data_IF_040350117806
#
_entry.id   IF_040350117806
#
_cell.length_a   1.000
_cell.length_b   1.000
_cell.length_c   1.000
_cell.angle_alpha   90.00
_cell.angle_beta   90.00
_cell.angle_gamma   90.00
#
_symmetry.space_group_name_H-M   'P 1'
#
loop_
_entity.id
_entity.type
_entity.pdbx_description
1 polymer ?
#
# COMPACT_ATOMS: atom_id res chain seq x y z
N UNK A 1 11.32 11.23 -9.40
CA UNK A 1 10.54 11.26 -8.56
C UNK A 1 10.26 11.85 -7.13
N UNK A 2 10.38 13.31 -7.40
CA UNK A 2 9.77 14.02 -6.48
C UNK A 2 8.48 14.91 -6.05
N UNK A 3 7.91 14.26 -6.94
CA UNK A 3 6.09 14.54 -6.70
C UNK A 3 5.57 13.14 -5.95
N UNK A 4 6.22 12.28 -5.22
CA UNK A 4 5.46 11.41 -4.68
C UNK A 4 6.03 11.44 -3.28
N UNK A 5 4.60 10.86 -2.38
CA UNK A 5 5.14 10.78 -0.41
C UNK A 5 4.75 9.03 -0.39
N UNK A 6 5.35 8.51 0.89
CA UNK A 6 4.63 7.04 1.17
C UNK A 6 3.69 7.52 2.45
N UNK A 7 2.74 6.68 2.05
CA UNK A 7 1.78 6.87 3.43
C UNK A 7 1.26 5.90 3.88
N UNK A 8 1.69 5.09 4.88
CA UNK A 8 0.91 4.26 6.12
C UNK A 8 0.17 4.27 6.82
N UNK A 9 -1.11 3.79 6.35
CA UNK A 9 -2.54 3.97 6.37
C UNK A 9 -2.84 2.83 7.78
N UNK A 10 -2.11 3.79 8.91
CA UNK A 10 -2.66 2.43 10.23
C UNK A 10 -4.10 3.53 11.18
N UNK A 11 -4.52 2.86 12.24
CA UNK A 11 -5.25 3.43 13.36
C UNK A 11 -4.79 2.98 14.21
N UNK A 12 -5.28 3.57 15.77
CA UNK A 12 -4.51 3.61 17.00
C UNK A 12 -5.14 2.15 17.84
N UNK A 13 -6.16 1.35 16.75
CA UNK A 13 -6.36 0.10 17.52
C UNK A 13 -5.17 -1.15 17.80
N UNK A 14 -4.31 -0.38 16.07
CA UNK A 14 -3.11 -1.24 15.90
C UNK A 14 -1.96 -1.33 16.16
N UNK A 15 -2.28 -0.37 17.16
CA UNK A 15 -0.53 0.63 17.79
C UNK A 15 0.60 -0.51 18.78
N UNK A 16 -0.47 -1.85 18.43
CA UNK A 16 0.81 -3.31 19.18
C UNK A 16 1.74 -3.54 18.01
N UNK A 17 1.27 -3.18 16.68
CA UNK A 17 2.32 -3.89 15.13
C UNK A 17 3.03 -2.64 15.36
N UNK A 18 3.16 -1.42 15.27
CA UNK A 18 3.48 -0.17 15.07
C UNK A 18 5.39 -0.58 15.16
N UNK A 19 5.67 -1.37 16.01
CA UNK A 19 7.25 -1.51 16.71
C UNK A 19 7.71 -2.55 15.51
N UNK A 20 6.84 -3.44 15.33
CA UNK A 20 6.80 -4.28 14.75
C UNK A 20 7.20 -3.74 13.14
N UNK A 21 6.01 -2.87 12.91
CA UNK A 21 6.39 -1.97 11.13
C UNK A 21 7.53 -0.67 11.46
N UNK A 22 7.76 -0.26 12.40
CA UNK A 22 8.95 0.44 12.29
C UNK A 22 10.31 -0.81 11.91
N UNK A 23 10.83 -1.58 13.09
CA UNK A 23 11.82 -2.30 12.80
C UNK A 23 12.09 -3.28 11.38
N UNK A 24 10.91 -3.33 10.96
CA UNK A 24 11.04 -4.40 9.50
C UNK A 24 11.20 -2.76 8.47
N UNK A 25 10.64 -1.63 8.62
CA UNK A 25 10.89 -0.66 7.70
C UNK A 25 12.04 -0.14 7.88
N UNK A 26 12.83 0.14 9.66
CA UNK A 26 14.45 0.44 9.43
C UNK A 26 15.40 -0.89 8.47
N UNK A 27 15.15 -1.63 8.92
CA UNK A 27 15.91 -2.65 8.43
C UNK A 27 15.55 -3.23 6.74
N UNK A 28 14.42 -3.32 5.97
CA UNK A 28 14.72 -3.16 4.60
C UNK A 28 14.20 -2.04 3.68
N UNK A 29 13.59 -0.68 4.83
CA UNK A 29 12.90 0.23 3.58
C UNK A 29 14.42 1.12 2.88
N UNK A 30 14.20 1.00 1.56
CA UNK A 30 16.26 1.64 0.58
C UNK A 30 15.28 3.30 1.06
N UNK A 31 16.52 3.33 1.93
CA UNK A 31 17.14 5.02 2.29
C UNK A 31 17.49 5.89 1.14
N UNK A 32 17.49 5.23 0.10
CA UNK A 32 17.81 6.07 -0.89
C UNK A 32 17.12 6.46 -1.28
N UNK A 33 15.18 6.05 -1.57
CA UNK A 33 14.12 6.45 -1.53
C UNK A 33 13.96 8.01 -1.66
N UNK A 34 13.64 8.78 -2.40
CA UNK A 34 13.48 10.41 -2.13
C UNK A 34 12.40 10.26 -0.99
N UNK A 35 11.21 9.65 -1.29
CA UNK A 35 10.38 9.92 -0.35
C UNK A 35 10.27 10.41 0.84
N UNK A 36 9.29 11.08 1.36
CA UNK A 36 8.51 11.48 2.81
C UNK A 36 7.97 10.43 3.51
N UNK A 37 8.25 9.41 4.42
CA UNK A 37 7.00 8.31 4.77
C UNK A 37 6.53 9.17 6.23
N UNK A 38 5.28 9.00 5.66
CA UNK A 38 4.44 10.00 6.49
C UNK A 38 3.52 8.24 7.36
N UNK A 39 3.48 8.76 8.37
CA UNK A 39 2.76 7.35 9.58
C UNK A 39 1.46 8.02 9.85
N UNK A 40 0.47 7.44 9.39
CA UNK A 40 -0.79 8.34 10.00
C UNK A 40 -1.55 7.64 11.02
N UNK A 41 -1.56 8.06 11.92
CA UNK A 41 -2.34 7.70 13.31
C UNK A 41 -3.31 9.00 13.59
N UNK A 42 -4.61 8.40 14.83
CA UNK A 42 -5.38 8.61 15.20
C UNK A 42 -4.91 10.06 16.32
N UNK A 43 -4.80 9.66 17.60
CA UNK A 43 -5.06 10.49 18.71
C UNK A 43 -3.71 10.07 19.08
N UNK A 44 -2.79 8.86 18.66
CA UNK A 44 -1.33 8.36 19.31
C UNK A 44 -0.33 9.23 18.56
N UNK A 45 1.06 9.07 18.98
CA UNK A 45 2.25 9.64 18.45
C UNK A 45 3.03 8.35 18.32
N UNK A 46 4.08 8.89 17.29
CA UNK A 46 5.00 7.71 16.86
C UNK A 46 6.40 8.64 16.69
N UNK A 47 7.27 7.98 17.73
CA UNK A 47 8.80 8.80 17.32
C UNK A 47 9.60 7.64 16.59
N UNK A 48 9.58 7.47 14.91
CA UNK A 48 10.24 6.86 14.56
C UNK A 48 11.03 7.46 13.54
N UNK A 49 12.20 7.19 13.79
CA UNK A 49 13.43 7.25 12.71
C UNK A 49 13.07 7.78 11.05
N UNK A 50 13.32 9.32 10.61
CA UNK A 50 13.25 8.83 9.29
C UNK A 50 11.46 8.90 8.78
N UNK A 51 10.62 8.54 9.82
CA UNK A 51 9.11 8.87 9.73
C UNK A 51 8.17 9.81 10.06
N UNK A 52 7.79 10.64 9.65
CA UNK A 52 6.88 11.77 9.75
C UNK A 52 5.74 11.22 10.66
N UNK A 53 5.37 11.30 11.79
CA UNK A 53 4.12 11.16 12.22
C UNK A 53 2.70 12.19 12.08
N UNK A 54 1.92 11.99 10.74
CA UNK A 54 0.63 12.56 10.72
C UNK A 54 -0.32 12.47 11.26
N UNK A 55 -0.71 12.79 12.37
CA UNK A 55 -1.86 13.15 13.43
C UNK A 55 -2.84 13.80 12.43
N UNK A 56 -3.73 12.84 12.14
CA UNK A 56 -5.29 12.95 11.45
C UNK A 56 -6.35 13.00 12.09
N UNK A 57 -6.50 12.69 13.71
CA UNK A 57 -7.33 12.33 14.49
C UNK A 57 -8.20 11.38 14.02
N UNK A 58 -9.32 11.21 14.72
CA UNK A 58 -10.49 10.02 15.14
C UNK A 58 -11.42 10.45 14.23
N UNK A 59 -11.76 9.28 13.46
CA UNK A 59 -13.40 9.70 12.10
C UNK A 59 -13.63 8.60 11.26
N UNK A 60 -14.68 8.30 10.61
CA UNK A 60 -14.49 7.23 9.57
C UNK A 60 -13.05 6.94 8.96
N UNK A 61 -12.71 5.90 8.37
CA UNK A 61 -11.96 5.71 7.42
C UNK A 61 -11.96 6.32 6.67
N UNK A 62 -12.68 6.19 5.91
CA UNK A 62 -12.70 7.45 4.41
C UNK A 62 -12.63 8.91 4.44
N UNK A 63 -12.94 9.08 5.92
CA UNK A 63 -12.91 10.57 6.07
C UNK A 63 -11.36 10.72 6.63
N UNK A 64 -11.16 9.65 7.11
CA UNK A 64 -9.84 9.71 7.77
C UNK A 64 -8.51 9.73 6.23
N UNK A 65 -8.65 8.94 5.25
CA UNK A 65 -8.01 9.21 3.98
C UNK A 65 -8.21 10.70 3.18
N UNK A 66 -8.99 11.02 3.39
CA UNK A 66 -9.20 12.55 2.67
C UNK A 66 -8.57 13.70 3.38
N UNK A 67 -8.76 13.31 4.81
CA UNK A 67 -7.77 14.55 5.78
C UNK A 67 -6.54 14.12 5.55
N UNK A 68 -5.92 12.86 5.36
CA UNK A 68 -4.33 12.27 5.13
C UNK A 68 -4.22 12.73 4.06
N UNK A 69 -4.91 12.36 2.62
CA UNK A 69 -4.08 13.09 1.31
C UNK A 69 -4.23 14.55 1.41
N UNK A 70 -5.43 15.15 2.02
CA UNK A 70 -5.15 17.02 2.20
C UNK A 70 -3.66 17.12 2.40
N UNK A 71 -3.26 16.76 3.61
CA UNK A 71 -1.99 17.03 4.35
C UNK A 71 -0.44 17.07 4.09
N UNK A 72 -0.76 15.78 2.72
CA UNK A 72 0.72 15.31 2.20
C UNK A 72 0.11 16.61 0.79
N UNK A 73 1.84 16.84 0.97
CA UNK A 73 1.75 17.89 -0.14
C UNK A 73 1.86 17.19 -1.78
N UNK A 74 2.46 15.82 -1.87
CA UNK A 74 2.99 15.37 -2.89
C UNK A 74 1.32 15.48 -3.76
N UNK A 75 0.97 15.49 -4.89
CA UNK A 75 -0.06 14.80 -5.77
C UNK A 75 -0.45 12.87 -6.07
N UNK A 76 1.15 12.41 -5.95
CA UNK A 76 1.14 11.30 -5.81
C UNK A 76 1.25 10.73 -4.16
N UNK A 77 0.86 9.29 -4.07
CA UNK A 77 1.20 8.71 -2.91
C UNK A 77 1.74 7.42 -3.05
N UNK A 78 2.93 6.79 -2.53
CA UNK A 78 2.85 4.98 -2.46
C UNK A 78 2.02 4.59 -1.10
N UNK A 79 1.08 3.97 -1.50
CA UNK A 79 0.11 4.20 -0.33
C UNK A 79 0.49 2.20 0.09
N UNK A 80 0.52 2.16 1.13
CA UNK A 80 0.44 1.19 2.29
C UNK A 80 0.07 0.98 3.75
N UNK A 81 -0.41 -0.82 4.13
CA UNK A 81 -0.70 -0.58 5.31
C UNK A 81 -0.02 -0.65 6.51
N UNK A 82 -0.34 -0.68 7.75
CA UNK A 82 0.72 -0.69 8.92
C UNK A 82 0.83 -2.21 9.21
N UNK A 83 0.35 -3.01 8.21
CA UNK A 83 0.68 -4.67 8.76
C UNK A 83 1.72 -5.16 7.60
N UNK A 84 1.67 -4.59 6.44
CA UNK A 84 2.34 -4.72 5.23
C UNK A 84 3.85 -4.41 5.74
N UNK A 85 4.62 -5.71 5.96
CA UNK A 85 6.19 -5.68 6.42
C UNK A 85 7.00 -5.55 5.33
N UNK A 86 7.76 -4.48 5.05
CA UNK A 86 8.80 -5.29 4.05
C UNK A 86 9.69 -6.27 4.71
N UNK A 87 9.93 -7.59 3.55
CA UNK A 87 11.46 -8.21 4.61
C UNK A 87 12.28 -8.45 3.48
N UNK A 88 12.22 -7.97 2.44
CA UNK A 88 13.34 -7.63 1.38
C UNK A 88 13.68 -6.20 1.08
N UNK A 89 14.97 -6.15 1.09
CA UNK A 89 15.23 -4.62 0.10
C UNK A 89 14.90 -4.53 -1.02
N UNK A 90 13.78 -3.47 -1.23
CA UNK A 90 13.88 -3.30 -2.58
C UNK A 90 14.79 -2.50 -3.41
N UNK A 91 15.04 -2.50 -4.47
CA UNK A 91 15.98 -1.91 -5.30
C UNK A 91 15.40 -1.07 -6.19
N UNK A 92 16.22 -0.26 -5.87
CA UNK A 92 15.68 1.56 -5.95
C UNK A 92 15.24 1.53 -7.58
N UNK A 93 16.33 1.10 -8.42
CA UNK A 93 16.13 1.16 -9.67
C UNK A 93 14.86 0.56 -10.24
N UNK A 94 13.90 -0.54 -9.63
CA UNK A 94 13.30 -0.97 -10.01
C UNK A 94 11.75 -0.12 -9.38
N UNK A 95 12.32 0.57 -8.09
CA UNK A 95 10.78 1.66 -7.79
C UNK A 95 10.97 2.65 -8.51
N UNK A 96 12.35 3.12 -8.56
CA UNK A 96 11.89 3.96 -9.77
C UNK A 96 11.55 4.34 -11.44
N UNK A 97 11.65 3.19 -11.91
CA UNK A 97 11.12 2.86 -13.33
C UNK A 97 10.27 2.35 -12.85
N UNK A 98 9.15 1.77 -11.89
CA UNK A 98 7.78 1.76 -11.70
C UNK A 98 7.11 3.27 -11.26
N UNK A 99 8.01 3.93 -11.00
CA UNK A 99 6.70 5.48 -10.41
C UNK A 99 7.16 5.71 -12.17
N UNK A 100 8.04 5.59 -12.92
CA UNK A 100 8.16 6.73 -14.08
C UNK A 100 7.18 5.79 -15.25
N UNK A 101 7.13 4.82 -15.13
CA UNK A 101 6.02 3.97 -15.69
C UNK A 101 5.10 4.66 -15.12
N UNK A 102 4.31 4.46 -14.07
CA UNK A 102 3.28 5.25 -13.32
C UNK A 102 2.95 6.83 -13.96
N UNK A 103 4.22 7.43 -14.05
CA UNK A 103 3.60 8.81 -14.51
C UNK A 103 3.65 8.93 -15.77
N UNK A 104 4.14 8.26 -16.65
CA UNK A 104 4.42 8.53 -18.25
C UNK A 104 3.35 7.85 -19.04
N UNK A 105 2.62 6.97 -18.34
CA UNK A 105 1.42 6.01 -18.78
C UNK A 105 0.36 6.81 -18.29
N UNK A 106 0.21 7.98 -17.67
CA UNK A 106 -1.00 8.77 -16.83
C UNK A 106 -1.66 7.79 -16.00
N UNK A 107 -1.05 6.84 -15.27
CA UNK A 107 -2.16 6.13 -14.59
C UNK A 107 -2.51 6.47 -12.82
N UNK A 108 -3.84 5.81 -12.96
CA UNK A 108 -4.59 6.31 -11.77
C UNK A 108 -4.06 5.14 -10.30
N UNK A 109 -3.64 4.02 -10.73
CA UNK A 109 -2.96 3.33 -9.92
C UNK A 109 -1.85 2.25 -10.48
N UNK A 110 -0.77 1.93 -9.56
CA UNK A 110 0.02 1.24 -10.26
C UNK A 110 0.18 0.28 -8.72
N UNK A 111 -0.10 -0.87 -8.63
CA UNK A 111 0.52 -2.15 -7.60
C UNK A 111 1.76 -2.90 -7.23
N UNK A 112 2.19 -2.93 -6.51
CA UNK A 112 3.60 -3.40 -6.26
C UNK A 112 3.22 -4.62 -5.46
N UNK A 113 2.71 -5.73 -5.54
CA UNK A 113 2.02 -6.96 -5.59
C UNK A 113 3.73 -7.60 -4.75
N UNK A 114 3.31 -8.54 -3.48
CA UNK A 114 4.31 -9.63 -3.71
C UNK A 114 4.09 -10.76 -4.12
N UNK A 115 2.74 -11.25 -4.71
CA UNK A 115 2.13 -12.67 -5.32
C UNK A 115 0.94 -12.13 -6.10
N UNK A 116 1.42 -12.65 -7.02
CA UNK A 116 0.14 -12.89 -8.03
C UNK A 116 -1.52 -13.34 -6.92
N UNK A 117 -2.37 -12.66 -7.41
CA UNK A 117 -4.01 -13.10 -6.60
C UNK A 117 -5.10 -13.17 -8.13
N UNK A 118 -5.71 -14.42 -7.74
CA UNK A 118 -6.50 -14.28 -9.10
C UNK A 118 -7.97 -14.04 -8.87
N UNK A 119 -8.22 -13.05 -7.87
CA UNK A 119 -9.24 -12.31 -7.54
C UNK A 119 -9.09 -11.10 -8.63
N UNK A 120 -7.44 -10.73 -8.87
CA UNK A 120 -7.84 -9.48 -9.56
C UNK A 120 -7.87 -9.28 -11.21
N UNK A 121 -7.61 -10.77 -11.63
CA UNK A 121 -8.15 -11.13 -13.15
C UNK A 121 -9.83 -10.38 -13.46
N UNK A 122 -10.08 -10.30 -14.73
CA UNK A 122 -8.93 -9.79 -16.06
C UNK A 122 -8.29 -9.72 -16.22
N UNK A 123 -6.82 -9.95 -16.64
CA UNK A 123 -5.72 -8.58 -16.91
C UNK A 123 -5.03 -9.14 -18.51
N UNK A 124 -4.65 -8.11 -18.97
CA UNK A 124 -4.14 -8.21 -20.01
C UNK A 124 -2.23 -7.99 -19.88
N UNK A 125 -1.58 -9.05 -20.19
CA UNK A 125 -0.28 -9.42 -19.82
C UNK A 125 0.70 -8.49 -20.46
N UNK A 126 1.63 -7.41 -20.45
CA UNK A 126 2.25 -6.78 -21.17
C UNK A 126 3.78 -6.45 -19.98
N UNK A 127 4.50 -6.80 -21.24
CA UNK A 127 5.94 -6.42 -21.02
C UNK A 127 6.72 -5.40 -20.78
N UNK A 128 7.15 -4.52 -19.67
CA UNK A 128 7.88 -3.53 -19.37
C UNK A 128 8.82 -3.49 -20.04
N UNK A 129 9.67 -2.13 -20.64
CA UNK A 129 10.92 -1.58 -21.35
C UNK A 129 11.94 -1.80 -19.98
N UNK A 130 11.95 -2.19 -18.68
CA UNK A 130 12.43 -2.49 -17.58
C UNK A 130 12.76 -3.95 -17.14
N UNK A 131 11.98 -4.45 -17.74
CA UNK A 131 12.41 -6.29 -17.91
C UNK A 131 11.13 -6.57 -16.84
N UNK A 132 9.89 -6.49 -16.24
CA UNK A 132 8.91 -6.81 -15.46
C UNK A 132 7.83 -6.81 -16.04
N UNK A 133 7.02 -8.00 -15.61
CA UNK A 133 6.07 -8.07 -16.26
C UNK A 133 4.60 -7.07 -15.92
N UNK A 134 3.49 -6.27 -16.71
CA UNK A 134 2.79 -5.31 -15.72
C UNK A 134 1.63 -6.24 -16.17
N UNK A 135 0.59 -6.28 -15.35
CA UNK A 135 -0.58 -6.91 -15.57
C UNK A 135 -1.63 -5.90 -15.38
N UNK A 136 -1.95 -5.60 -16.45
CA UNK A 136 -2.70 -4.34 -16.84
C UNK A 136 -4.42 -4.85 -16.38
N UNK A 137 -5.04 -4.38 -15.50
CA UNK A 137 -6.49 -4.72 -15.20
C UNK A 137 -7.37 -4.03 -15.72
N UNK A 138 -8.11 -4.19 -16.23
CA UNK A 138 -9.75 -3.79 -17.32
C UNK A 138 -10.81 -3.81 -16.23
N UNK A 139 -11.76 -2.81 -16.81
CA UNK A 139 -12.94 -2.34 -15.73
C UNK A 139 -13.78 -3.65 -15.19
N UNK A 140 -13.40 -4.68 -15.78
CA UNK A 140 -14.43 -5.62 -15.18
C UNK A 140 -13.56 -6.83 -14.31
N UNK A 141 -11.93 -6.16 -14.32
CA UNK A 141 -11.25 -6.72 -12.96
C UNK A 141 -11.97 -6.95 -11.56
N UNK A 142 -11.38 -7.41 -10.90
CA UNK A 142 -11.62 -7.76 -9.35
C UNK A 142 -10.81 -7.08 -8.53
N UNK A 143 -10.68 -6.41 -7.67
CA UNK A 143 -9.94 -5.63 -6.62
C UNK A 143 -9.03 -4.30 -7.44
N UNK A 144 -9.69 -3.66 -8.26
CA UNK A 144 -9.15 -2.67 -8.97
C UNK A 144 -9.16 -1.40 -7.60
N UNK A 145 -9.59 -1.40 -6.70
CA UNK A 145 -9.49 -0.37 -5.48
C UNK A 145 -8.99 -1.07 -4.39
N UNK A 146 -7.65 -2.00 -4.99
CA UNK A 146 -6.96 -2.73 -3.95
C UNK A 146 -5.84 -2.14 -2.97
N UNK A 147 -6.03 -2.13 -1.39
CA UNK A 147 -5.27 -1.68 -0.36
C UNK A 147 -3.78 -2.35 -0.28
N UNK A 148 -3.08 -3.11 -1.09
CA UNK A 148 -1.89 -3.21 -1.01
C UNK A 148 -0.92 -2.25 -0.99
N UNK A 149 0.34 -2.16 -0.91
CA UNK A 149 1.08 -1.32 -1.71
C UNK A 149 1.05 -1.48 -2.79
N UNK A 150 0.98 0.64 -2.95
CA UNK A 150 1.00 0.77 -4.44
C UNK A 150 0.95 2.30 -4.78
N UNK A 151 1.16 2.73 -5.92
CA UNK A 151 1.07 4.02 -5.92
C UNK A 151 -0.49 4.62 -7.04
N UNK A 152 -0.25 5.68 -6.19
CA UNK A 152 -1.91 6.25 -6.37
C UNK A 152 -1.87 8.10 -6.77
N UNK A 153 -2.40 8.53 -7.54
CA UNK A 153 -2.99 9.17 -7.56
C UNK A 153 -3.89 9.83 -6.62
N UNK A 154 -3.52 10.83 -5.83
CA UNK A 154 -4.37 11.63 -4.81
C UNK A 154 -6.28 11.78 -5.00
N UNK A 155 -5.92 12.45 -5.75
CA UNK A 155 -7.28 12.55 -6.78
C UNK A 155 -7.92 11.88 -7.01
N UNK A 156 -7.29 10.95 -7.53
CA UNK A 156 -8.17 9.51 -7.99
C UNK A 156 -8.67 9.00 -6.86
N UNK A 157 -7.77 8.38 -6.17
CA UNK A 157 -7.77 7.97 -4.55
C UNK A 157 -9.37 8.74 -3.90
N UNK A 158 -8.74 9.79 -3.72
CA UNK A 158 -9.79 10.96 -2.79
C UNK A 158 -11.25 10.34 -3.98
N UNK A 159 -11.30 10.46 -5.16
CA UNK A 159 -12.60 10.51 -6.00
C UNK A 159 -13.46 9.02 -5.67
N UNK A 160 -12.59 8.09 -5.51
CA UNK A 160 -13.06 6.45 -5.18
C UNK A 160 -13.99 6.29 -3.98
N UNK A 161 -12.94 7.13 -2.96
CA UNK A 161 -13.44 6.87 -1.12
C UNK A 161 -14.37 7.69 -0.71
N UNK A 162 -15.80 7.36 -0.40
CA UNK A 162 -16.30 7.97 0.31
C UNK A 162 -16.23 8.26 1.73
N UNK A 163 -16.51 9.26 2.56
CA UNK A 163 -16.18 9.55 3.75
C UNK A 163 -16.32 8.63 5.03
N UNK A 164 -17.68 8.11 4.45
CA UNK A 164 -18.18 7.26 5.54
C UNK A 164 -17.76 5.64 5.66
N UNK A 165 -17.12 5.67 4.47
CA UNK A 165 -16.45 4.07 4.27
C UNK A 165 -16.21 3.52 5.09
N UNK A 166 -15.57 2.10 5.42
CA UNK A 166 -14.45 1.14 5.85
C UNK A 166 -13.12 0.67 5.01
N UNK A 167 -12.11 0.79 5.03
CA UNK A 167 -10.95 -0.46 4.62
C UNK A 167 -11.69 -1.37 3.45
N UNK A 168 -12.85 -2.38 3.69
CA UNK A 168 -13.54 -3.20 3.44
C UNK A 168 -14.41 -2.76 2.37
N UNK A 169 -15.49 -1.74 2.34
CA UNK A 169 -15.62 -1.10 1.41
C UNK A 169 -15.11 -0.09 0.37
N UNK A 170 -13.85 0.50 0.97
CA UNK A 170 -12.87 0.78 -0.18
C UNK A 170 -12.54 0.28 -0.97
N UNK A 171 -12.47 -1.32 -0.74
CA UNK A 171 -11.59 -2.41 -1.50
C UNK A 171 -12.84 -2.70 -2.41
N UNK A 172 -14.18 -3.37 -1.40
CA UNK A 172 -15.05 -3.91 -2.51
C UNK A 172 -15.86 -3.15 -3.68
N UNK A 173 -16.71 -1.64 -2.51
CA UNK A 173 -17.58 -0.97 -3.50
C UNK A 173 -16.57 0.18 -3.88
N UNK A 174 -15.22 0.32 -3.94
CA UNK A 174 -14.24 1.65 -4.42
C UNK A 174 -14.10 0.81 -6.11
N UNK A 175 -13.63 -1.08 -5.44
CA UNK A 175 -13.80 -1.63 -7.30
C UNK A 175 -15.35 -1.38 -7.95
N UNK A 176 -16.44 -1.28 -7.01
CA UNK A 176 -17.44 -1.46 -8.12
C UNK A 176 -17.43 -0.27 -8.47
N UNK A 177 -17.25 0.88 -8.27
CA UNK A 177 -17.30 2.23 -8.79
C UNK A 177 -16.05 2.80 -9.91
N UNK A 178 -14.86 2.35 -9.27
CA UNK A 178 -14.10 1.90 -10.80
C UNK A 178 -14.41 1.62 -11.82
N UNK A 179 -15.15 0.67 -11.71
CA UNK A 179 -15.63 -0.36 -12.74
C UNK A 179 -16.63 0.35 -13.66
N UNK A 180 -17.43 1.64 -13.74
CA UNK A 180 -18.41 2.42 -13.99
C UNK A 180 -17.49 3.94 -14.46
N UNK A 181 -16.08 3.72 -14.65
CA UNK A 181 -15.19 4.62 -14.99
C UNK A 181 -15.16 4.05 -16.31
N UNK A 182 -14.90 5.03 -17.43
CA UNK A 182 -14.36 4.96 -18.42
C UNK A 182 -12.97 5.25 -18.44
N UNK A 183 -12.15 4.43 -19.48
CA UNK A 183 -10.66 5.29 -19.35
C UNK A 183 -9.93 4.82 -18.10
N UNK A 184 -9.66 3.64 -17.49
CA UNK A 184 -8.96 3.50 -16.38
C UNK A 184 -8.38 2.92 -16.72
N UNK A 185 -6.97 3.12 -16.18
CA UNK A 185 -5.50 2.79 -16.09
C UNK A 185 -4.82 2.44 -14.91
N UNK A 186 -5.03 1.16 -14.83
CA UNK A 186 -4.77 0.61 -13.38
C UNK A 186 -4.19 -0.93 -13.71
N UNK A 187 -3.17 -1.12 -13.03
CA UNK A 187 -2.56 -2.57 -12.91
C UNK A 187 -1.73 -2.62 -11.39
N UNK A 188 -0.91 -4.10 -12.09
CA UNK A 188 0.20 -4.24 -10.81
C UNK A 188 1.63 -4.53 -11.51
N UNK A 189 2.41 -4.96 -10.93
CA UNK A 189 3.82 -5.52 -10.72
C UNK A 189 3.79 -6.23 -10.08
N UNK A 190 4.81 -8.24 -9.90
CA UNK A 190 5.07 -8.35 -8.46
C UNK A 190 6.11 -8.37 -8.50
N UNK A 191 6.48 -8.32 -7.53
CA UNK A 191 7.86 -7.78 -7.02
C UNK A 191 7.66 -9.49 -5.63
N UNK A 192 8.22 -10.81 -5.72
CA UNK A 192 7.84 -11.95 -5.22
C UNK A 192 8.57 -11.86 -3.51
N UNK A 193 7.30 -11.95 -2.74
CA UNK A 193 7.87 -12.25 -1.36
C UNK A 193 8.63 -10.33 -0.66
N UNK A 194 8.46 -9.24 -1.13
CA UNK A 194 8.75 -7.98 -0.53
C UNK A 194 7.90 -8.01 0.32
N UNK A 195 7.24 -8.26 0.73
CA UNK A 195 6.63 -8.33 2.21
C UNK A 195 5.60 -8.85 2.36
N UNK A 196 5.28 -9.36 4.22
CA UNK A 196 4.40 -9.71 4.38
C UNK A 196 3.28 -9.16 5.46
N UNK A 197 2.16 -9.90 4.76
CA UNK A 197 1.65 -9.13 5.42
C UNK A 197 1.28 -9.83 7.25
N UNK A 198 1.52 -9.25 8.19
CA UNK A 198 1.23 -9.30 9.61
C UNK A 198 -0.24 -9.81 10.57
N UNK A 199 -0.91 -9.43 9.88
CA UNK A 199 -2.26 -9.71 10.01
C UNK A 199 -3.71 -10.18 9.44
N UNK A 200 -4.75 -10.94 9.83
CA UNK A 200 -5.23 -11.13 9.11
C UNK A 200 -6.71 -10.75 9.75
N UNK A 201 -8.06 -9.63 9.63
CA UNK A 201 -8.74 -9.15 10.03
C UNK A 201 -8.50 -8.87 11.68
N UNK A 202 -7.11 -8.12 11.60
CA UNK A 202 -6.75 -7.77 13.12
C UNK A 202 -6.29 -8.25 14.02
N UNK A 203 -6.10 -9.65 13.36
CA UNK A 203 -4.94 -10.86 14.78
C UNK A 203 -3.99 -11.21 14.03
N UNK A 204 -3.19 -11.86 14.50
CA UNK A 204 -1.92 -12.28 13.96
C UNK A 204 -2.22 -13.34 12.84
N UNK A 205 -1.54 -13.55 11.58
CA UNK A 205 -2.13 -13.94 10.44
C UNK A 205 -1.46 -15.72 10.79
N UNK A 206 -3.01 -16.79 10.77
CA UNK A 206 -2.72 -18.12 11.37
C UNK A 206 -3.06 -18.61 10.15
N UNK A 207 -2.70 -20.14 10.60
CA UNK A 207 -2.47 -20.97 9.69
C UNK A 207 -4.21 -21.23 9.15
N UNK A 208 -5.18 -20.78 9.46
CA UNK A 208 -6.24 -20.47 8.26
C UNK A 208 -6.51 -21.10 7.08
N UNK A 209 -5.28 -19.48 6.94
CA UNK A 209 -4.71 -19.09 5.40
C UNK A 209 -3.87 -19.96 4.74
N UNK A 210 -3.24 -21.37 4.93
CA UNK A 210 -2.07 -21.19 5.45
C UNK A 210 -0.87 -20.66 5.23
N UNK A 211 -0.71 -19.69 5.99
CA UNK A 211 -0.14 -18.92 6.17
C UNK A 211 0.56 -18.30 7.37
N UNK A 212 1.81 -18.75 7.66
CA UNK A 212 2.20 -18.32 9.04
C UNK A 212 3.40 -17.64 8.75
N UNK A 213 2.70 -15.64 8.44
CA UNK A 213 3.82 -14.80 8.67
C UNK A 213 4.28 -14.66 9.76
N UNK A 214 3.44 -14.26 10.58
CA UNK A 214 3.64 -14.18 12.11
C UNK A 214 4.93 -14.92 12.86
N UNK A 215 4.29 -15.94 11.93
CA UNK A 215 5.94 -17.03 12.73
C UNK A 215 6.89 -17.08 11.89
N UNK A 216 6.77 -16.19 10.52
CA UNK A 216 7.89 -16.27 9.73
C UNK A 216 8.78 -15.10 9.93
N UNK A 217 8.16 -13.87 10.31
CA UNK A 217 8.38 -12.23 10.97
C UNK A 217 8.86 -12.43 12.41
N UNK A 218 8.92 -13.66 13.26
CA UNK A 218 9.62 -13.36 14.24
C UNK A 218 10.84 -14.62 14.53
N UNK A 219 10.34 -15.78 13.71
CA UNK A 219 11.40 -16.36 13.62
C UNK A 219 12.43 -16.07 12.65
N UNK A 220 12.24 -16.12 11.27
CA UNK A 220 13.14 -16.01 10.19
C UNK A 220 13.47 -14.35 10.74
N UNK A 221 12.86 -13.26 10.62
CA UNK A 221 13.27 -12.17 10.27
C UNK A 221 13.50 -11.31 11.40
N UNK A 222 13.67 -11.96 12.86
CA UNK A 222 14.27 -11.86 14.47
C UNK A 222 13.74 -10.79 14.78
N UNK A 223 12.03 -10.44 14.58
CA UNK A 223 11.14 -9.30 15.16
C UNK A 223 10.59 -10.24 16.72
N UNK A 224 10.16 -9.49 17.74
CA UNK A 224 9.83 -9.79 19.11
C UNK A 224 8.38 -10.12 19.43
N UNK A 225 7.70 -10.03 18.43
CA UNK A 225 6.74 -9.86 18.28
C UNK A 225 5.55 -8.84 19.29
N UNK A 226 6.49 -7.76 19.48
CA UNK A 226 6.27 -6.68 20.49
C UNK A 226 6.10 -5.18 20.03
#
# INVERSE_FOLDING_TARGET
>A
MKNCSVFINTCDKYSFIWNGWNHFHQKYWNKDIPWKVYFGTEEKSVDFQDVMNLKIGKSSWGSYIHKAMSMIPTDNVFFAMDDHFPVKKLDIELIENMYNYFIDNDMNRLGLMAKYHPLQEPVDVIETNFGKTFYKQTNTSGYLSCLQPSFWKKDFLCSIIQKEWTPWHGEITGTKKIQSIEDINIGYIIEEEWYLEALTEGNPRDEKYGLNNWKILTTEHGWDGK
#
